data_IF_871769352713
#
_entry.id   IF_871769352713
#
_cell.length_a   1.000
_cell.length_b   1.000
_cell.length_c   1.000
_cell.angle_alpha   90.00
_cell.angle_beta   90.00
_cell.angle_gamma   90.00
#
_symmetry.space_group_name_H-M   'P 1'
#
loop_
_entity.id
_entity.type
_entity.pdbx_description
1 polymer ?
#
# COMPACT_ATOMS: atom_id res chain seq x y z
N UNK A 1 9.82 2.71 12.17
CA UNK A 1 8.51 2.40 12.29
C UNK A 1 8.72 0.91 12.23
N UNK A 2 7.41 0.20 13.31
CA UNK A 2 7.09 -0.90 13.85
C UNK A 2 6.02 -1.71 13.04
N UNK A 3 6.12 -1.87 12.02
CA UNK A 3 5.28 -2.70 11.26
C UNK A 3 5.58 -3.97 10.91
N UNK A 4 4.37 -5.46 11.42
CA UNK A 4 4.99 -6.15 11.00
C UNK A 4 5.43 -6.27 9.36
N UNK A 5 5.96 -7.72 9.27
CA UNK A 5 6.32 -7.72 7.66
C UNK A 5 4.81 -8.84 7.18
N UNK A 6 4.82 -8.27 5.90
CA UNK A 6 3.51 -9.05 4.67
C UNK A 6 3.87 -10.33 5.46
N UNK A 7 2.75 -10.98 5.62
CA UNK A 7 2.41 -12.16 5.98
C UNK A 7 2.96 -13.51 4.67
N UNK A 8 3.78 -14.12 5.33
CA UNK A 8 4.31 -15.16 4.52
C UNK A 8 3.40 -16.45 3.76
N UNK A 9 3.45 -16.58 2.60
CA UNK A 9 2.58 -17.74 1.80
C UNK A 9 3.02 -19.19 2.80
N UNK A 10 4.52 -19.49 3.01
CA UNK A 10 4.67 -20.43 3.54
C UNK A 10 4.39 -20.91 4.08
N UNK A 11 3.98 -20.35 5.25
CA UNK A 11 3.04 -20.97 6.63
C UNK A 11 1.61 -21.57 6.37
N UNK A 12 1.01 -21.02 5.23
CA UNK A 12 -0.51 -21.36 4.39
C UNK A 12 0.03 -22.87 3.49
N UNK A 13 -0.84 -23.88 3.91
CA UNK A 13 -0.87 -25.17 2.89
C UNK A 13 -1.83 -25.04 1.82
N UNK A 14 -2.64 -24.17 1.73
CA UNK A 14 -4.12 -24.10 0.44
C UNK A 14 -3.53 -22.87 -0.49
N UNK A 15 -2.42 -22.00 -0.41
CA UNK A 15 -1.77 -21.44 -1.56
C UNK A 15 -1.41 -22.38 -2.47
N UNK A 16 -2.11 -22.15 -4.09
CA UNK A 16 -1.36 -23.26 -4.68
C UNK A 16 -0.24 -22.85 -5.35
N UNK A 17 0.49 -21.68 -5.62
CA UNK A 17 1.28 -20.86 -5.84
C UNK A 17 1.93 -20.25 -4.84
N UNK A 18 2.86 -20.32 -4.17
CA UNK A 18 3.91 -19.72 -3.37
C UNK A 18 4.98 -19.16 -4.06
N UNK A 19 5.33 -18.56 -5.17
CA UNK A 19 6.57 -18.22 -5.55
C UNK A 19 7.23 -19.04 -5.75
N UNK A 20 7.64 -20.13 -5.63
CA UNK A 20 8.79 -21.14 -5.32
C UNK A 20 9.62 -21.04 -3.71
N UNK A 21 8.65 -20.21 -3.10
CA UNK A 21 9.65 -19.71 -1.86
C UNK A 21 8.97 -19.62 -0.73
N UNK A 22 9.79 -19.07 0.43
CA UNK A 22 8.45 -18.54 1.79
C UNK A 22 8.96 -17.08 1.77
N UNK A 23 9.12 -16.47 0.72
CA UNK A 23 9.84 -14.63 1.01
C UNK A 23 8.39 -14.41 -0.09
N UNK A 24 8.21 -12.60 0.35
CA UNK A 24 7.70 -12.34 -0.64
C UNK A 24 7.37 -12.11 -1.98
N UNK A 25 6.40 -12.29 -2.66
CA UNK A 25 6.57 -12.39 -3.93
C UNK A 25 6.48 -10.99 -4.81
N UNK A 26 7.14 -10.37 -5.90
CA UNK A 26 7.31 -9.59 -6.52
C UNK A 26 7.37 -9.93 -7.93
N UNK A 27 6.23 -9.71 -9.02
CA UNK A 27 5.75 -10.04 -10.13
C UNK A 27 6.56 -8.82 -11.15
N UNK A 28 7.50 -8.90 -12.14
CA UNK A 28 7.56 -7.19 -13.11
C UNK A 28 6.23 -7.88 -13.84
N UNK A 29 6.00 -6.76 -14.53
CA UNK A 29 5.23 -7.12 -15.68
C UNK A 29 4.51 -6.06 -16.30
N UNK A 30 4.06 -6.63 -18.20
CA UNK A 30 3.80 -5.97 -18.61
C UNK A 30 2.39 -4.65 -18.02
N UNK A 31 2.14 -4.29 -17.16
CA UNK A 31 0.97 -3.56 -17.16
C UNK A 31 0.38 -2.51 -17.58
N UNK A 32 -1.43 -2.72 -17.75
CA UNK A 32 -2.26 -1.47 -18.31
C UNK A 32 -1.21 0.27 -18.08
N UNK A 33 -1.71 0.80 -19.12
CA UNK A 33 -1.10 2.32 -18.76
C UNK A 33 -1.86 3.05 -17.82
N UNK A 34 -2.91 2.56 -17.27
CA UNK A 34 -3.32 2.74 -15.88
C UNK A 34 -2.69 2.71 -14.52
N UNK A 35 -1.98 1.10 -14.44
CA UNK A 35 -1.37 0.89 -13.53
C UNK A 35 0.34 0.86 -12.86
N UNK A 36 0.46 1.53 -11.73
CA UNK A 36 2.12 1.79 -11.63
C UNK A 36 2.27 0.04 -10.88
N UNK A 37 1.30 -0.29 -10.42
CA UNK A 37 1.78 -1.60 -9.42
C UNK A 37 -0.02 -1.94 -8.98
N UNK A 38 0.54 -3.07 -8.27
CA UNK A 38 -0.50 -3.43 -7.76
C UNK A 38 -0.45 -4.52 -6.53
N UNK A 39 -1.15 -4.98 -5.70
CA UNK A 39 -0.97 -6.03 -4.51
C UNK A 39 -2.42 -7.05 -4.78
N UNK A 40 -2.01 -7.92 -4.41
CA UNK A 40 -2.96 -8.85 -4.84
C UNK A 40 -3.36 -9.65 -3.54
N UNK A 41 -4.25 -9.96 -2.62
CA UNK A 41 -4.42 -10.93 -1.65
C UNK A 41 -4.82 -12.03 -1.96
N UNK A 42 -4.27 -13.41 -1.16
CA UNK A 42 -4.22 -14.37 -2.15
C UNK A 42 -5.17 -15.24 -0.79
N UNK A 43 -4.63 -15.55 0.02
CA UNK A 43 -5.19 -16.16 1.24
C UNK A 43 -5.81 -15.91 2.75
N UNK A 44 -6.64 -15.82 3.51
CA UNK A 44 -6.25 -15.72 4.68
C UNK A 44 -5.31 -16.13 5.72
N UNK A 45 -4.48 -15.16 6.14
CA UNK A 45 -3.04 -15.40 7.18
C UNK A 45 -3.76 -15.37 8.47
N UNK A 46 -5.05 -16.35 8.90
CA UNK A 46 -5.33 -16.58 10.59
C UNK A 46 -4.27 -17.12 10.88
N UNK A 47 -4.43 -16.35 12.36
CA UNK A 47 -2.87 -16.72 13.49
C UNK A 47 -1.93 -15.86 13.39
N UNK A 48 -1.67 -14.82 12.58
CA UNK A 48 -0.27 -14.40 11.57
C UNK A 48 -0.23 -13.04 12.76
N UNK A 49 -1.15 -12.45 13.57
CA UNK A 49 -1.42 -11.42 13.97
C UNK A 49 -0.46 -11.00 15.51
N UNK A 50 0.06 -11.49 15.99
CA UNK A 50 0.80 -11.09 17.12
C UNK A 50 1.84 -10.13 16.90
N UNK A 51 1.61 -9.35 16.47
CA UNK A 51 2.47 -8.30 16.52
C UNK A 51 3.40 -8.15 18.46
N UNK A 52 4.11 -8.21 18.65
CA UNK A 52 4.97 -8.33 20.31
C UNK A 52 4.18 -7.09 20.72
N UNK A 53 4.10 -6.02 20.05
CA UNK A 53 4.68 -4.29 20.63
C UNK A 53 2.73 -4.29 20.87
N UNK A 54 1.71 -4.96 20.37
CA UNK A 54 0.19 -4.86 20.32
C UNK A 54 -0.09 -6.16 21.45
N UNK A 55 -0.25 -5.62 22.78
CA UNK A 55 -0.92 -6.35 23.65
C UNK A 55 -2.59 -6.48 23.45
N UNK A 56 -3.05 -5.69 22.90
CA UNK A 56 -4.55 -5.55 22.80
C UNK A 56 -5.14 -5.54 21.83
N UNK A 57 -4.70 -5.44 20.55
CA UNK A 57 -5.03 -5.56 19.11
C UNK A 57 -4.33 -7.46 18.21
N UNK A 58 -5.76 -7.97 17.81
CA UNK A 58 -5.57 -8.80 16.81
C UNK A 58 -5.57 -7.84 15.77
N UNK A 59 -4.73 -8.54 14.95
CA UNK A 59 -4.85 -8.20 13.23
C UNK A 59 -6.06 -9.46 12.98
N UNK A 60 -7.38 -8.51 12.15
CA UNK A 60 -8.69 -9.48 11.58
C UNK A 60 -7.98 -9.04 10.28
N UNK A 61 -8.90 -10.52 9.84
CA UNK A 61 -9.08 -10.61 8.29
C UNK A 61 -7.61 -10.27 7.54
N UNK A 62 -6.35 -10.89 8.27
CA UNK A 62 -4.87 -10.54 7.38
C UNK A 62 -4.80 -11.67 6.22
N UNK A 63 -4.08 -11.28 5.53
CA UNK A 63 -4.31 -11.69 4.11
C UNK A 63 -2.46 -12.36 3.41
N UNK A 64 -1.97 -12.99 3.00
CA UNK A 64 -1.51 -13.50 2.31
C UNK A 64 -1.57 -12.44 0.85
N UNK A 65 -0.34 -11.95 0.39
CA UNK A 65 -0.73 -11.54 -0.65
C UNK A 65 1.02 -11.37 -1.78
N UNK A 66 0.84 -10.99 -3.00
CA UNK A 66 1.80 -10.91 -3.95
C UNK A 66 1.73 -9.19 -4.07
N UNK A 67 2.83 -8.23 -4.74
CA UNK A 67 3.40 -7.31 -5.42
C UNK A 67 3.59 -7.73 -7.05
N UNK A 68 2.45 -6.73 -7.77
CA UNK A 68 2.94 -6.69 -9.74
C UNK A 68 3.62 -5.52 -9.60
N UNK A 69 4.77 -5.20 -9.92
CA UNK A 69 4.95 -3.96 -10.26
C UNK A 69 5.50 -4.08 -12.31
N UNK A 70 4.94 -2.94 -12.75
CA UNK A 70 5.27 -2.46 -13.98
C UNK A 70 6.84 -2.62 -14.68
N UNK A 71 6.94 -3.41 -15.76
CA UNK A 71 8.44 -3.43 -16.37
C UNK A 71 8.75 -2.22 -16.91
N UNK A 72 8.04 -0.92 -17.06
CA UNK A 72 8.70 0.40 -18.11
C UNK A 72 7.55 1.40 -17.59
N UNK A 73 8.10 2.40 -16.67
CA UNK A 73 7.78 3.94 -16.29
C UNK A 73 7.80 5.29 -17.37
N UNK A 74 8.12 5.03 -18.57
CA UNK A 74 8.83 6.09 -19.64
C UNK A 74 7.88 6.73 -19.79
N UNK A 75 6.24 6.19 -19.15
CA UNK A 75 5.20 7.53 -19.83
C UNK A 75 4.72 7.81 -19.01
N UNK A 76 4.74 7.97 -18.01
CA UNK A 76 4.76 7.97 -16.51
C UNK A 76 5.26 9.98 -15.68
N UNK A 77 4.42 10.41 -15.24
CA UNK A 77 5.18 11.96 -14.66
C UNK A 77 6.57 12.12 -14.42
N UNK A 78 6.64 11.28 -13.59
CA UNK A 78 8.09 11.04 -12.90
C UNK A 78 9.14 10.25 -13.90
N UNK A 79 10.68 10.39 -13.28
CA UNK A 79 11.58 9.87 -14.58
C UNK A 79 11.42 7.95 -13.46
N UNK A 80 11.88 6.92 -14.63
CA UNK A 80 11.36 5.92 -14.41
C UNK A 80 11.95 5.21 -12.98
N UNK A 81 13.46 5.61 -12.31
CA UNK A 81 13.39 5.51 -10.96
C UNK A 81 12.68 5.66 -9.93
N UNK A 82 12.36 7.51 -9.82
CA UNK A 82 11.70 7.12 -8.69
C UNK A 82 10.51 7.35 -8.90
N UNK A 83 9.67 6.74 -10.42
CA UNK A 83 8.24 6.50 -10.71
C UNK A 83 8.18 5.03 -10.03
N UNK A 84 9.23 3.79 -9.84
CA UNK A 84 9.68 2.79 -8.97
C UNK A 84 9.70 3.00 -7.56
N UNK A 85 10.78 3.60 -6.98
CA UNK A 85 10.41 4.06 -5.87
C UNK A 85 9.12 4.14 -5.22
N UNK A 86 8.51 4.88 -5.78
CA UNK A 86 7.07 5.59 -5.10
C UNK A 86 5.97 4.73 -5.45
N UNK A 87 5.99 3.69 -6.23
CA UNK A 87 5.09 2.76 -6.64
C UNK A 87 5.52 1.59 -5.54
N UNK A 88 7.03 1.22 -5.43
CA UNK A 88 7.63 -0.24 -4.24
C UNK A 88 6.88 0.42 -3.17
N UNK A 89 7.02 1.75 -2.65
CA UNK A 89 6.67 2.00 -1.06
C UNK A 89 5.32 1.55 -0.82
N UNK A 90 4.49 2.28 -2.00
CA UNK A 90 3.31 2.53 -1.85
C UNK A 90 2.09 1.25 -2.00
N UNK A 91 2.72 -0.04 -2.90
CA UNK A 91 2.70 -1.33 -2.95
C UNK A 91 2.62 -1.88 -2.10
N UNK A 92 4.35 -1.92 -1.39
CA UNK A 92 4.94 -3.00 -0.21
C UNK A 92 4.20 -2.45 0.94
N UNK A 93 3.49 -1.16 1.06
CA UNK A 93 2.53 -0.91 2.38
C UNK A 93 1.60 -1.16 2.15
N UNK A 94 0.49 -1.53 0.97
CA UNK A 94 -0.80 -2.70 0.64
C UNK A 94 -0.30 -3.84 1.54
N UNK A 95 0.69 -4.42 0.69
CA UNK A 95 1.34 -6.03 1.35
C UNK A 95 1.46 -6.01 2.81
N UNK A 96 1.86 -5.15 3.89
CA UNK A 96 1.35 -4.19 5.16
C UNK A 96 0.21 -4.29 5.81
N UNK A 97 -0.53 -3.24 5.00
CA UNK A 97 -1.85 -3.24 5.38
C UNK A 97 -2.50 -4.66 5.54
N UNK A 98 -2.38 -5.58 4.35
CA UNK A 98 -2.93 -6.77 4.48
C UNK A 98 -2.99 -7.56 5.42
N UNK A 99 -1.93 -7.53 5.89
CA UNK A 99 -1.45 -8.29 7.21
C UNK A 99 -2.11 -8.11 8.40
N UNK A 100 -2.96 -6.43 8.69
CA UNK A 100 -3.25 -6.29 9.31
C UNK A 100 -4.74 -6.06 9.23
N UNK A 101 -5.35 -6.09 7.89
CA UNK A 101 -6.67 -5.85 7.56
C UNK A 101 -7.02 -5.57 6.36
N UNK A 102 -6.91 -6.77 5.57
CA UNK A 102 -7.53 -6.72 4.06
C UNK A 102 -8.73 -6.11 3.43
N UNK A 103 -9.75 -6.27 4.26
CA UNK A 103 -11.17 -5.32 4.09
C UNK A 103 -11.17 -4.20 4.87
N UNK A 104 -10.24 -3.61 5.36
CA UNK A 104 -10.31 -1.86 5.44
C UNK A 104 -10.71 -1.32 4.67
N UNK A 105 -11.23 0.01 4.81
CA UNK A 105 -11.69 0.73 3.69
C UNK A 105 -11.19 1.58 2.40
N UNK A 106 -11.21 1.44 1.36
CA UNK A 106 -10.26 1.88 0.60
C UNK A 106 -9.48 2.85 0.50
N UNK A 107 -10.16 4.00 1.06
CA UNK A 107 -9.86 5.48 0.88
C UNK A 107 -8.51 5.36 2.02
N UNK A 108 -8.79 4.68 3.43
CA UNK A 108 -7.14 4.59 4.35
C UNK A 108 -6.26 3.44 3.99
N UNK A 109 -6.80 2.74 2.83
CA UNK A 109 -5.56 1.80 2.45
C UNK A 109 -4.69 2.75 1.57
N UNK A 110 -5.57 3.39 0.74
CA UNK A 110 -5.00 4.36 -0.69
C UNK A 110 -4.45 5.90 0.29
N UNK A 111 -4.93 6.44 1.15
CA UNK A 111 -4.39 7.39 1.62
C UNK A 111 -3.12 7.40 2.58
N UNK A 112 -2.98 6.12 3.20
CA UNK A 112 -2.08 6.04 3.77
C UNK A 112 -0.78 5.05 3.70
N UNK A 113 -0.96 4.72 2.44
CA UNK A 113 -0.11 3.75 1.05
C UNK A 113 0.49 5.37 0.39
N UNK A 114 0.03 6.49 -0.46
CA UNK A 114 0.29 7.92 -0.34
C UNK A 114 1.32 8.41 0.79
N UNK A 115 0.97 8.57 2.16
CA UNK A 115 1.60 8.78 2.89
C UNK A 115 3.24 8.35 3.39
N UNK A 116 2.85 7.02 2.67
CA UNK A 116 4.43 5.96 3.31
C UNK A 116 5.02 6.16 2.30
N UNK A 117 4.55 7.37 0.86
CA UNK A 117 5.67 7.39 -0.04
C UNK A 117 6.34 8.68 0.12
N UNK A 118 5.53 9.33 1.02
CA UNK A 118 6.38 11.11 1.21
C UNK A 118 7.27 9.98 2.79
N UNK A 119 6.86 9.39 3.69
CA UNK A 119 7.42 8.98 4.84
C UNK A 119 9.13 7.83 4.59
N UNK A 120 9.02 7.93 3.01
CA UNK A 120 10.11 7.03 2.75
C UNK A 120 10.94 7.87 1.87
N UNK A 121 10.29 7.98 0.75
CA UNK A 121 11.05 9.54 -0.22
C UNK A 121 10.86 10.60 -0.46
N UNK A 122 10.10 11.33 0.96
CA UNK A 122 9.91 12.58 1.10
C UNK A 122 10.45 13.54 -0.29
N UNK A 123 11.50 13.58 -0.97
CA UNK A 123 12.09 14.46 -2.05
C UNK A 123 11.48 13.95 -3.47
N UNK A 124 10.61 12.83 -3.56
CA UNK A 124 10.45 12.65 -4.41
C UNK A 124 8.28 13.33 -4.78
N UNK A 125 7.98 13.69 -4.00
CA UNK A 125 6.87 14.54 -4.00
C UNK A 125 5.59 13.88 -4.87
N UNK A 126 5.59 12.63 -5.47
CA UNK A 126 4.58 12.23 -6.40
C UNK A 126 3.19 12.46 -5.55
N UNK A 127 2.91 12.62 -4.50
CA UNK A 127 1.55 12.84 -3.90
C UNK A 127 1.18 14.16 -4.12
N UNK A 128 1.87 15.39 -4.81
CA UNK A 128 1.46 16.39 -5.32
C UNK A 128 0.04 16.50 -6.38
N UNK A 129 0.29 15.49 -7.08
CA UNK A 129 -0.61 15.28 -8.08
C UNK A 129 -2.41 15.26 -7.63
N UNK A 130 -1.97 15.11 -6.27
CA UNK A 130 -3.59 14.64 -5.84
C UNK A 130 -4.18 16.01 -4.79
N UNK A 131 -3.17 16.77 -4.79
CA UNK A 131 -3.11 18.10 -3.57
C UNK A 131 -4.42 19.05 -4.54
N UNK A 132 -4.39 19.04 -6.34
CA UNK A 132 -5.19 20.29 -6.24
C UNK A 132 -7.04 19.72 -6.09
N UNK A 133 -7.34 18.37 -6.68
CA UNK A 133 -8.59 17.95 -6.24
C UNK A 133 -8.69 18.39 -4.76
N UNK A 134 -8.18 17.41 -3.74
CA UNK A 134 -8.21 17.39 -1.76
C UNK A 134 -8.62 19.02 -1.96
N UNK A 135 -7.37 20.17 -2.62
CA UNK A 135 -8.04 21.48 -1.98
C UNK A 135 -8.78 22.48 -2.70
N UNK A 136 -9.21 21.56 -4.12
CA UNK A 136 -10.48 22.30 -5.03
C UNK A 136 -11.94 21.48 -4.15
N UNK A 137 -11.93 21.06 -3.45
CA UNK A 137 -13.35 20.30 -2.75
C UNK A 137 -13.10 20.00 -1.47
N UNK A 138 -12.91 20.96 -0.83
CA UNK A 138 -12.53 20.59 0.82
C UNK A 138 -13.66 19.71 1.40
N UNK A 139 -14.98 20.20 0.80
CA UNK A 139 -16.10 19.79 1.74
C UNK A 139 -16.41 18.36 1.19
N UNK A 140 -15.25 17.83 0.59
CA UNK A 140 -15.93 16.12 -0.16
C UNK A 140 -15.33 14.98 1.59
N UNK A 141 -16.48 14.34 1.67
CA UNK A 141 -16.07 13.41 2.83
C UNK A 141 -14.76 12.70 2.17
N UNK A 142 -13.52 11.90 3.29
CA UNK A 142 -12.46 11.38 3.12
C UNK A 142 -12.60 10.14 2.23
N UNK A 143 -13.41 9.39 2.67
CA UNK A 143 -13.96 8.15 1.40
C UNK A 143 -14.68 8.48 0.13
N UNK A 144 -14.47 9.58 -0.17
CA UNK A 144 -14.97 9.92 -1.71
C UNK A 144 -13.88 9.61 -2.60
N UNK A 145 -14.47 8.55 -3.42
CA UNK A 145 -13.63 7.70 -4.16
C UNK A 145 -13.11 8.33 -5.39
N UNK A 146 -11.97 7.90 -5.80
CA UNK A 146 -11.11 8.36 -7.34
C UNK A 146 -9.66 9.62 -6.70
N UNK A 147 -9.16 9.88 -6.95
CA UNK A 147 -8.04 11.00 -6.68
C UNK A 147 -8.31 11.75 -5.22
N UNK A 148 -9.61 11.72 -5.24
CA UNK A 148 -9.98 12.03 -3.26
C UNK A 148 -9.08 11.46 -2.36
N UNK A 149 -9.07 10.12 -2.17
CA UNK A 149 -8.61 9.18 -1.70
C UNK A 149 -6.92 8.79 -1.73
N UNK A 150 -6.54 9.62 -2.75
CA UNK A 150 -4.97 9.85 -2.77
C UNK A 150 -5.13 11.03 -2.05
N UNK A 151 -5.87 12.15 -2.19
CA UNK A 151 -5.34 13.24 -1.78
C UNK A 151 -5.67 13.15 -0.12
N UNK A 152 -6.09 12.13 0.45
CA UNK A 152 -6.54 11.98 1.78
C UNK A 152 -5.71 11.99 2.78
N UNK A 153 -4.19 11.56 2.07
CA UNK A 153 -2.67 11.65 2.63
C UNK A 153 -2.21 13.02 3.86
N UNK A 154 -2.99 13.85 3.17
CA UNK A 154 -3.24 14.92 4.05
C UNK A 154 -3.53 15.10 5.39
N UNK A 155 -4.68 13.81 5.49
CA UNK A 155 -5.31 13.55 6.74
C UNK A 155 -4.12 13.17 7.87
N UNK A 156 -3.22 12.40 6.95
CA UNK A 156 -1.99 11.51 8.14
C UNK A 156 -0.94 12.22 8.28
N UNK A 157 -0.58 13.50 7.31
CA UNK A 157 0.54 14.36 7.81
C UNK A 157 0.02 15.08 8.78
N UNK A 158 -1.51 15.32 8.85
CA UNK A 158 -1.87 16.38 9.95
C UNK A 158 -1.93 15.71 11.37
N UNK A 159 -2.06 14.65 11.18
CA UNK A 159 -1.51 13.49 12.47
C UNK A 159 -0.33 13.71 12.85
N UNK A 160 0.63 13.34 12.11
CA UNK A 160 1.78 13.31 12.63
C UNK A 160 2.46 14.46 13.08
N UNK A 161 1.72 15.85 12.15
CA UNK A 161 2.68 16.69 12.67
C UNK A 161 1.84 17.41 14.05
N UNK A 162 0.84 16.55 14.65
CA UNK A 162 0.18 17.15 15.65
C UNK A 162 0.14 16.29 16.57
N UNK A 163 0.78 14.90 16.53
CA UNK A 163 1.05 14.01 17.89
C UNK A 163 1.95 13.80 18.18
#
# INVERSE_FOLDING_TARGET
MGYLLPPSDGYYTLTRDKGGSEHYDVYIRNLSSKYYGYVQPEDFAQGNGDNEQSNTFKEVNAFTSYMAIRNNYSNFPLDELNALKVTIAHEYYHAIQFGYDGWEKPWLLEASAVWMEEEIYDEINDCYQYMEEWFNFPHRSLDESGYHWYGSFIFFEYIEQHM
#
